data_IF_834797055376
#
_entry.id   IF_834797055376
#
_cell.length_a   1.000
_cell.length_b   1.000
_cell.length_c   1.000
_cell.angle_alpha   90.00
_cell.angle_beta   90.00
_cell.angle_gamma   90.00
#
_symmetry.space_group_name_H-M   'P 1'
#
loop_
_entity.id
_entity.type
_entity.pdbx_description
1 polymer ?
#
# COMPACT_ATOMS: atom_id res chain seq x y z
N UNK A 1 -36.87 -14.95 8.42
CA UNK A 1 -35.55 -15.30 8.77
C UNK A 1 -34.96 -16.47 8.74
N UNK A 2 -35.75 -17.67 9.19
CA UNK A 2 -35.32 -18.79 8.80
C UNK A 2 -35.44 -19.56 7.46
N UNK A 3 -36.63 -18.95 6.51
CA UNK A 3 -36.56 -19.24 5.40
C UNK A 3 -35.29 -18.98 4.02
N UNK A 4 -34.88 -17.74 4.70
CA UNK A 4 -33.82 -16.83 4.25
C UNK A 4 -32.56 -18.11 4.62
N UNK A 5 -32.00 -18.01 5.47
CA UNK A 5 -31.01 -18.72 6.15
C UNK A 5 -30.82 -20.07 5.68
N UNK A 6 -32.29 -20.83 5.25
CA UNK A 6 -32.01 -22.17 4.59
C UNK A 6 -32.12 -22.16 3.45
N UNK A 7 -32.86 -21.33 2.88
CA UNK A 7 -32.38 -20.66 1.60
C UNK A 7 -31.44 -19.55 0.68
N UNK A 8 -31.70 -18.84 0.22
CA UNK A 8 -30.37 -18.11 -0.09
C UNK A 8 -29.64 -18.10 0.52
N UNK A 9 -29.30 -17.58 1.54
CA UNK A 9 -28.05 -17.65 2.91
C UNK A 9 -27.40 -18.51 3.15
N UNK A 10 -28.14 -20.11 2.88
CA UNK A 10 -27.25 -21.11 2.95
C UNK A 10 -25.66 -21.53 2.70
N UNK A 11 -25.80 -20.50 1.04
CA UNK A 11 -24.77 -20.44 0.43
C UNK A 11 -23.28 -19.81 1.31
N UNK A 12 -23.59 -19.33 2.79
CA UNK A 12 -22.86 -18.05 3.48
C UNK A 12 -22.25 -19.39 4.63
N UNK A 13 -22.98 -20.42 4.68
CA UNK A 13 -22.24 -21.37 6.18
C UNK A 13 -20.48 -21.71 5.81
N UNK A 14 -20.37 -21.71 4.26
CA UNK A 14 -19.28 -22.22 4.31
C UNK A 14 -18.62 -21.53 3.55
N UNK A 15 -16.94 -20.71 3.52
CA UNK A 15 -16.23 -19.92 2.43
C UNK A 15 -16.52 -20.46 1.07
N UNK A 16 -16.91 -19.81 0.10
CA UNK A 16 -16.07 -20.06 -1.25
C UNK A 16 -14.91 -20.11 -1.62
N UNK A 17 -14.57 -21.94 -2.10
CA UNK A 17 -13.07 -21.68 -1.80
C UNK A 17 -12.78 -20.86 -3.20
N UNK A 18 -11.42 -19.92 -3.55
CA UNK A 18 -10.89 -19.10 -4.35
C UNK A 18 -11.77 -18.00 -4.74
N UNK A 19 -12.46 -17.42 -3.96
CA UNK A 19 -13.22 -16.17 -4.73
C UNK A 19 -13.93 -16.06 -3.28
N UNK A 20 -14.43 -14.73 -3.08
CA UNK A 20 -14.79 -14.23 -1.69
C UNK A 20 -16.46 -14.40 -2.10
N UNK A 21 -17.03 -14.49 -0.90
CA UNK A 21 -18.66 -15.02 -0.81
C UNK A 21 -19.11 -13.74 -0.22
N UNK A 22 -19.44 -12.59 -0.94
CA UNK A 22 -20.41 -11.48 -0.82
C UNK A 22 -21.79 -11.46 -0.91
N UNK A 23 -22.37 -10.75 -0.27
CA UNK A 23 -23.79 -11.04 -0.79
C UNK A 23 -24.13 -10.21 -2.30
N UNK A 24 -23.18 -9.31 -2.58
CA UNK A 24 -23.36 -9.32 -3.78
C UNK A 24 -22.95 -9.89 -4.85
N UNK A 25 -22.66 -10.86 -4.53
CA UNK A 25 -22.07 -11.60 -5.67
C UNK A 25 -23.27 -12.40 -6.21
N UNK A 26 -24.43 -12.49 -5.20
CA UNK A 26 -25.71 -13.57 -5.43
C UNK A 26 -27.03 -12.87 -6.43
N UNK A 27 -27.87 -13.69 -6.69
CA UNK A 27 -29.11 -12.88 -6.71
C UNK A 27 -30.14 -13.52 -5.75
N UNK A 28 -31.10 -12.70 -5.90
CA UNK A 28 -31.97 -13.20 -4.67
C UNK A 28 -32.79 -14.17 -4.39
N UNK A 29 -32.36 -15.51 -5.16
CA UNK A 29 -32.37 -16.77 -4.76
C UNK A 29 -31.02 -17.47 -4.57
N UNK A 30 -29.94 -16.73 -4.18
CA UNK A 30 -28.83 -17.34 -3.39
C UNK A 30 -27.83 -17.64 -4.81
N UNK A 31 -28.68 -17.69 -5.85
CA UNK A 31 -27.39 -18.05 -7.22
C UNK A 31 -26.36 -17.28 -7.55
N UNK A 32 -25.39 -17.45 -7.78
CA UNK A 32 -24.08 -16.88 -8.56
C UNK A 32 -24.20 -15.90 -9.66
N UNK A 33 -23.80 -15.01 -9.13
CA UNK A 33 -24.25 -14.26 -10.96
C UNK A 33 -23.85 -14.43 -11.70
N UNK A 34 -22.23 -14.63 -11.81
CA UNK A 34 -21.26 -14.86 -12.66
C UNK A 34 -21.41 -16.13 -13.54
N UNK A 35 -22.09 -17.05 -12.31
CA UNK A 35 -22.38 -18.51 -13.45
C UNK A 35 -23.43 -18.40 -14.50
N UNK A 36 -24.71 -17.87 -13.69
CA UNK A 36 -25.74 -17.67 -14.66
C UNK A 36 -25.38 -17.01 -15.76
N UNK A 37 -24.49 -15.67 -16.02
CA UNK A 37 -24.21 -15.03 -16.81
C UNK A 37 -23.51 -15.89 -17.91
N UNK A 38 -22.45 -16.93 -17.42
CA UNK A 38 -21.67 -17.26 -18.84
C UNK A 38 -22.02 -18.39 -19.18
N UNK A 39 -23.47 -19.12 -18.06
CA UNK A 39 -24.45 -20.33 -19.18
C UNK A 39 -25.28 -19.66 -20.13
N UNK A 40 -26.19 -17.89 -19.93
CA UNK A 40 -27.00 -17.45 -20.95
C UNK A 40 -25.58 -17.08 -21.94
N UNK A 41 -24.50 -16.96 -22.10
CA UNK A 41 -23.74 -16.67 -23.05
C UNK A 41 -22.98 -17.63 -24.24
N UNK A 42 -23.02 -18.75 -23.39
CA UNK A 42 -22.85 -19.82 -24.10
C UNK A 42 -23.97 -20.94 -23.69
N UNK A 43 -25.04 -21.05 -24.66
CA UNK A 43 -26.15 -22.14 -24.75
C UNK A 43 -25.92 -22.94 -25.17
N UNK A 44 -24.88 -23.70 -25.86
CA UNK A 44 -24.31 -24.80 -27.06
C UNK A 44 -24.22 -25.84 -25.62
N UNK A 45 -23.99 -25.34 -24.47
CA UNK A 45 -23.38 -26.46 -23.37
C UNK A 45 -24.53 -27.43 -22.99
N UNK A 46 -25.38 -27.23 -23.38
CA UNK A 46 -26.71 -28.02 -22.45
C UNK A 46 -26.96 -29.26 -22.96
N UNK A 47 -26.90 -29.68 -24.36
CA UNK A 47 -27.71 -30.97 -25.00
C UNK A 47 -26.38 -31.82 -24.98
N UNK A 48 -26.20 -33.03 -24.83
CA UNK A 48 -25.21 -34.17 -24.20
C UNK A 48 -25.45 -34.73 -26.00
N UNK A 49 -24.21 -34.92 -26.49
CA UNK A 49 -23.85 -35.97 -26.96
C UNK A 49 -22.16 -35.66 -27.78
N UNK A 50 -21.32 -36.64 -27.58
CA UNK A 50 -20.52 -37.53 -28.96
C UNK A 50 -19.29 -36.08 -29.35
N UNK A 51 -18.64 -36.30 -29.78
CA UNK A 51 -17.40 -36.04 -30.71
C UNK A 51 -17.08 -35.35 -31.71
N UNK A 52 -16.00 -34.35 -31.74
CA UNK A 52 -15.13 -34.15 -32.83
C UNK A 52 -15.18 -32.74 -33.28
N UNK A 53 -14.33 -31.40 -33.13
CA UNK A 53 -13.16 -30.83 -33.89
C UNK A 53 -14.21 -29.94 -34.84
N UNK A 54 -13.94 -28.39 -34.72
CA UNK A 54 -12.76 -27.61 -34.81
C UNK A 54 -12.92 -26.44 -34.44
N UNK A 55 -11.84 -25.46 -34.54
CA UNK A 55 -11.19 -23.90 -34.24
C UNK A 55 -11.91 -22.87 -33.85
N UNK A 56 -11.37 -21.93 -32.96
CA UNK A 56 -12.10 -20.57 -33.26
C UNK A 56 -11.48 -20.37 -32.04
N UNK A 57 -9.96 -19.54 -32.55
CA UNK A 57 -9.13 -18.91 -31.54
C UNK A 57 -9.63 -17.67 -31.06
N UNK A 58 -10.39 -17.85 -29.68
CA UNK A 58 -10.25 -16.43 -28.42
C UNK A 58 -9.65 -16.79 -27.22
N UNK A 59 -8.19 -16.50 -27.48
CA UNK A 59 -7.12 -17.00 -25.85
C UNK A 59 -8.04 -16.30 -24.90
N UNK A 60 -9.09 -16.82 -24.31
CA UNK A 60 -9.10 -16.29 -22.58
C UNK A 60 -8.51 -16.89 -21.98
N UNK A 61 -8.04 -16.22 -20.73
CA UNK A 61 -6.66 -16.31 -19.82
C UNK A 61 -7.54 -17.26 -19.21
N UNK A 62 -8.02 -18.31 -19.06
CA UNK A 62 -8.49 -19.43 -18.08
C UNK A 62 -7.41 -19.80 -16.88
N UNK A 63 -7.45 -18.89 -15.97
CA UNK A 63 -7.08 -19.65 -14.48
C UNK A 63 -8.15 -20.19 -14.16
N UNK A 64 -8.13 -21.78 -14.46
CA UNK A 64 -8.91 -22.27 -13.53
C UNK A 64 -8.72 -22.19 -12.30
N UNK A 65 -10.04 -21.70 -11.78
CA UNK A 65 -9.84 -22.11 -10.05
C UNK A 65 -10.17 -23.44 -9.58
N UNK A 66 -9.81 -24.12 -9.04
CA UNK A 66 -9.80 -25.85 -8.84
C UNK A 66 -11.29 -25.91 -8.67
N UNK A 67 -12.02 -25.19 -8.05
CA UNK A 67 -13.16 -25.03 -7.99
C UNK A 67 -14.09 -25.48 -9.61
N UNK A 68 -14.00 -24.67 -10.86
CA UNK A 68 -14.59 -24.76 -12.35
C UNK A 68 -15.39 -23.68 -11.79
N UNK A 69 -15.12 -22.52 -11.46
CA UNK A 69 -15.66 -21.49 -11.35
C UNK A 69 -15.05 -20.34 -11.89
N UNK A 70 -16.61 -19.40 -12.94
CA UNK A 70 -15.76 -18.52 -13.96
C UNK A 70 -15.00 -17.32 -12.09
N UNK A 71 -13.75 -16.76 -12.91
CA UNK A 71 -13.23 -16.07 -12.43
C UNK A 71 -13.89 -14.89 -11.65
N UNK A 72 -13.86 -14.58 -10.59
CA UNK A 72 -14.21 -13.42 -9.87
C UNK A 72 -14.45 -12.32 -10.46
N UNK A 73 -15.63 -11.12 -10.69
CA UNK A 73 -15.98 -10.36 -11.04
C UNK A 73 -15.37 -8.64 -9.89
N UNK A 74 -15.21 -7.89 -10.57
CA UNK A 74 -15.51 -6.61 -9.02
C UNK A 74 -16.68 -6.41 -9.22
N UNK A 75 -17.61 -6.84 -8.85
CA UNK A 75 -19.07 -6.96 -8.62
C UNK A 75 -18.74 -8.11 -7.64
N UNK A 76 -18.36 -9.36 -7.45
CA UNK A 76 -18.56 -9.79 -6.49
C UNK A 76 -17.83 -9.19 -5.37
N UNK A 77 -16.85 -8.76 -5.59
CA UNK A 77 -16.08 -8.19 -4.27
C UNK A 77 -16.79 -7.04 -3.50
N UNK A 78 -17.99 -7.01 -3.57
CA UNK A 78 -18.76 -5.85 -2.97
C UNK A 78 -19.42 -6.47 -1.54
N UNK A 79 -18.96 -6.28 -0.15
CA UNK A 79 -19.74 -7.10 1.10
C UNK A 79 -20.80 -6.21 1.13
N UNK A 80 -21.14 -4.96 0.65
CA UNK A 80 -22.07 -4.16 0.51
C UNK A 80 -23.02 -3.94 -0.56
N UNK A 81 -24.07 -4.46 -0.45
CA UNK A 81 -24.64 -4.57 -1.78
C UNK A 81 -24.94 -3.18 -1.94
N UNK A 82 -25.18 -2.10 -1.00
CA UNK A 82 -25.84 -0.71 -1.10
C UNK A 82 -24.87 0.29 -1.86
N UNK A 83 -23.44 -0.44 -1.54
CA UNK A 83 -22.24 0.65 -1.36
C UNK A 83 -21.50 0.35 -2.54
N UNK A 84 -21.76 0.65 -3.94
CA UNK A 84 -21.25 0.49 -4.97
C UNK A 84 -19.76 1.09 -5.00
N UNK A 85 -18.83 1.66 -4.00
CA UNK A 85 -17.77 2.19 -3.75
C UNK A 85 -17.05 1.40 -3.41
N UNK A 86 -17.76 0.83 -2.43
CA UNK A 86 -16.23 0.21 -1.36
C UNK A 86 -16.38 -1.21 -1.81
N UNK A 87 -15.49 -2.04 -2.16
CA UNK A 87 -15.03 -3.09 -2.89
C UNK A 87 -13.68 -3.64 -1.72
N UNK A 88 -13.95 -5.24 -1.00
CA UNK A 88 -12.74 -5.88 -0.69
C UNK A 88 -11.59 -5.76 -1.90
N UNK A 89 -11.06 -5.39 -1.40
CA UNK A 89 -9.51 -5.62 -2.77
C UNK A 89 -8.66 -6.22 -2.34
N UNK A 90 -7.70 -6.77 -2.99
CA UNK A 90 -6.82 -8.20 -2.51
C UNK A 90 -5.86 -8.19 -1.79
N UNK A 91 -6.02 -8.89 -0.76
CA UNK A 91 -4.62 -8.85 -0.04
C UNK A 91 -3.42 -9.79 -0.36
N UNK A 92 -1.75 -9.61 0.25
CA UNK A 92 -1.00 -10.25 -0.39
C UNK A 92 -0.80 -11.77 -0.20
N UNK A 93 -0.43 -12.71 -0.95
CA UNK A 93 -0.57 -13.73 -0.55
C UNK A 93 0.92 -14.34 0.51
N UNK A 94 1.01 -14.89 1.21
CA UNK A 94 1.78 -15.49 1.97
C UNK A 94 3.37 -15.69 1.50
N UNK A 95 2.87 -16.63 -0.04
CA UNK A 95 4.38 -16.53 -0.57
C UNK A 95 5.00 -15.43 -1.48
N UNK A 96 3.97 -14.24 -1.32
CA UNK A 96 4.77 -12.92 -1.82
C UNK A 96 5.05 -12.07 -0.64
N UNK A 97 4.62 -12.09 0.79
CA UNK A 97 5.18 -11.89 1.61
C UNK A 97 6.13 -12.54 2.33
N UNK A 98 6.28 -13.83 1.95
CA UNK A 98 8.11 -14.44 2.55
C UNK A 98 8.88 -13.85 1.48
N UNK A 99 8.42 -13.28 -0.08
CA UNK A 99 9.49 -13.41 -0.76
C UNK A 99 9.70 -11.42 -0.50
N UNK A 100 9.16 -10.62 -0.04
CA UNK A 100 8.87 -9.39 -0.02
C UNK A 100 9.98 -9.24 0.77
N UNK A 101 10.01 -10.34 2.14
CA UNK A 101 10.58 -9.99 3.32
C UNK A 101 12.22 -10.43 2.79
N UNK A 102 12.21 -11.52 1.94
CA UNK A 102 13.58 -11.90 1.59
C UNK A 102 14.15 -11.09 0.78
N UNK A 103 13.44 -10.22 0.03
CA UNK A 103 14.07 -9.29 -0.74
C UNK A 103 15.12 -8.24 0.17
N UNK A 104 13.79 -7.70 1.34
CA UNK A 104 14.39 -6.64 1.66
C UNK A 104 15.65 -7.19 3.09
N UNK A 105 15.15 -7.89 3.43
CA UNK A 105 15.95 -8.11 5.42
C UNK A 105 16.77 -8.93 4.68
N UNK A 106 16.85 -10.23 3.69
CA UNK A 106 17.85 -11.04 3.43
C UNK A 106 19.07 -10.45 2.39
N UNK A 107 18.65 -10.21 1.24
CA UNK A 107 18.92 -9.47 0.26
C UNK A 107 19.77 -7.90 0.24
N UNK A 108 19.23 -6.94 0.82
CA UNK A 108 19.41 -5.54 1.47
C UNK A 108 19.11 -4.85 0.40
N UNK A 109 18.23 -5.09 -0.50
CA UNK A 109 17.36 -4.18 -1.52
C UNK A 109 16.20 -3.23 -0.88
N UNK A 110 16.96 -2.03 -1.23
CA UNK A 110 15.91 -0.77 -0.60
C UNK A 110 14.61 -0.97 -0.94
N UNK A 111 13.69 -0.86 -0.03
CA UNK A 111 12.00 -0.70 0.25
C UNK A 111 11.49 -0.01 -1.10
N UNK A 112 11.86 1.14 -1.60
CA UNK A 112 11.40 2.05 -2.72
C UNK A 112 11.65 0.78 -4.31
N UNK A 113 12.57 0.19 -4.10
CA UNK A 113 13.28 -0.62 -5.10
C UNK A 113 12.15 -1.52 -5.38
N UNK A 114 11.98 -2.44 -4.36
CA UNK A 114 10.83 -3.64 -3.75
C UNK A 114 9.57 -3.28 -4.14
N UNK A 115 8.82 -1.66 -3.80
CA UNK A 115 7.62 -1.60 -4.04
C UNK A 115 7.88 -1.38 -5.32
N UNK A 116 8.52 -0.30 -6.27
CA UNK A 116 8.48 -0.41 -7.87
C UNK A 116 8.43 -1.83 -8.15
N UNK A 117 9.13 -2.67 -7.98
CA UNK A 117 9.19 -3.99 -8.70
C UNK A 117 7.84 -4.61 -8.13
N UNK A 118 7.77 -4.80 -7.12
CA UNK A 118 6.43 -5.75 -7.21
C UNK A 118 4.79 -5.08 -7.16
N UNK A 119 4.61 -3.79 -7.28
CA UNK A 119 3.71 -2.70 -7.56
C UNK A 119 2.71 -2.59 -5.65
N UNK A 120 3.86 -2.82 -4.91
CA UNK A 120 3.11 -2.63 -3.42
C UNK A 120 3.47 -1.42 -2.70
N UNK A 121 2.56 -0.38 -2.45
CA UNK A 121 3.20 0.63 -1.61
C UNK A 121 4.27 -0.20 -0.18
N UNK A 122 5.16 1.35 -0.68
CA UNK A 122 6.45 1.73 -0.01
C UNK A 122 5.83 1.39 1.87
N UNK A 123 4.86 1.64 2.14
CA UNK A 123 4.58 2.07 3.85
C UNK A 123 3.89 0.54 3.83
N UNK A 124 3.33 -0.35 3.18
CA UNK A 124 3.08 -1.91 3.21
C UNK A 124 4.10 -2.45 2.87
N UNK A 125 5.00 -2.45 2.16
CA UNK A 125 6.38 -3.21 1.90
C UNK A 125 7.14 -3.14 3.45
N UNK A 126 6.95 -2.11 4.38
CA UNK A 126 7.64 -1.57 5.43
C UNK A 126 7.19 -2.41 6.26
N UNK A 127 5.43 -1.92 6.50
CA UNK A 127 4.43 -3.00 7.59
C UNK A 127 5.13 -4.45 7.36
N UNK A 128 5.06 -5.58 6.37
CA UNK A 128 5.55 -6.47 5.91
C UNK A 128 6.09 -7.37 6.46
N UNK A 129 7.28 -5.89 5.76
CA UNK A 129 8.73 -6.75 6.36
C UNK A 129 8.68 -6.79 8.31
N UNK A 130 8.34 -5.75 8.72
CA UNK A 130 7.87 -5.72 10.00
C UNK A 130 7.08 -6.83 10.93
N UNK A 131 6.10 -6.58 10.14
CA UNK A 131 5.28 -8.46 10.51
C UNK A 131 5.71 -9.56 10.48
N UNK A 132 6.51 -9.45 9.05
CA UNK A 132 7.21 -11.25 9.02
C UNK A 132 8.55 -10.92 9.89
N UNK A 133 9.62 -10.03 10.29
CA UNK A 133 10.39 -10.16 11.13
C UNK A 133 9.78 -10.70 12.35
N UNK A 134 8.64 -10.25 13.08
CA UNK A 134 7.77 -10.37 14.09
C UNK A 134 7.91 -11.96 14.16
N UNK A 135 6.91 -12.85 13.08
CA UNK A 135 6.77 -14.09 12.88
C UNK A 135 7.75 -15.20 13.11
N UNK A 136 9.04 -14.59 12.28
CA UNK A 136 10.36 -15.11 12.17
C UNK A 136 10.38 -15.51 13.69
N UNK A 137 10.45 -14.48 14.34
CA UNK A 137 11.17 -14.42 15.77
C UNK A 137 10.32 -15.25 16.95
N UNK A 138 8.83 -15.39 16.39
CA UNK A 138 7.58 -15.90 17.39
C UNK A 138 8.16 -17.66 16.87
N UNK A 139 8.49 -17.97 15.46
CA UNK A 139 8.83 -19.13 15.24
C UNK A 139 10.38 -19.54 15.88
N UNK A 140 11.43 -18.58 16.31
CA UNK A 140 12.28 -18.99 16.83
C UNK A 140 12.35 -19.14 18.37
N UNK A 141 11.33 -18.28 18.99
CA UNK A 141 10.95 -18.18 20.20
C UNK A 141 10.00 -19.73 20.58
N UNK A 142 9.69 -20.55 19.75
CA UNK A 142 8.95 -21.56 19.69
C UNK A 142 7.40 -21.36 20.67
N UNK A 143 6.76 -20.11 19.83
CA UNK A 143 5.58 -19.53 19.89
C UNK A 143 4.68 -20.36 19.34
N UNK A 144 3.28 -20.59 19.63
CA UNK A 144 2.48 -21.41 18.44
C UNK A 144 1.62 -20.22 17.07
N UNK A 145 1.73 -20.57 16.14
CA UNK A 145 1.01 -19.60 15.21
C UNK A 145 -0.57 -20.19 15.48
N UNK A 146 -1.46 -19.19 14.99
CA UNK A 146 -2.83 -19.09 14.46
C UNK A 146 -2.59 -19.48 13.19
N UNK A 147 -1.59 -20.68 12.89
CA UNK A 147 -2.09 -21.29 11.10
C UNK A 147 -3.24 -21.28 10.88
N UNK A 148 -4.36 -22.33 11.16
CA UNK A 148 -5.60 -23.14 11.02
C UNK A 148 -6.66 -21.62 10.93
N UNK A 149 -6.61 -20.88 11.29
CA UNK A 149 -7.45 -19.52 11.41
C UNK A 149 -6.58 -18.50 10.24
N UNK A 150 -4.93 -18.41 10.12
CA UNK A 150 -4.60 -17.63 9.03
C UNK A 150 -5.12 -18.42 7.52
N UNK A 151 -5.20 -19.63 7.44
CA UNK A 151 -5.63 -20.00 6.29
C UNK A 151 -7.17 -20.22 6.01
N UNK A 152 -8.35 -20.32 7.02
CA UNK A 152 -9.32 -19.73 6.60
C UNK A 152 -9.77 -18.61 6.26
N UNK A 153 -8.98 -17.48 6.72
CA UNK A 153 -9.63 -16.22 6.69
C UNK A 153 -8.86 -15.83 5.28
N UNK A 154 -7.75 -16.12 5.05
CA UNK A 154 -7.02 -16.42 3.51
C UNK A 154 -8.04 -16.55 2.31
N UNK A 155 -8.72 -18.05 3.16
CA UNK A 155 -9.31 -18.53 1.59
C UNK A 155 -10.78 -17.48 1.66
N UNK A 156 -10.74 -16.81 2.04
CA UNK A 156 -12.35 -16.43 2.19
C UNK A 156 -11.98 -14.30 1.40
N UNK A 157 -10.49 -14.24 1.51
CA UNK A 157 -10.20 -13.27 0.74
C UNK A 157 -9.72 -13.30 -0.58
N UNK A 158 -9.71 -11.88 -1.88
CA UNK A 158 -9.29 -12.44 -2.38
C UNK A 158 -7.65 -11.78 -2.29
N UNK A 159 -6.43 -12.55 -3.70
CA UNK A 159 -5.06 -12.74 -3.20
C UNK A 159 -4.85 -12.12 -4.19
N UNK A 160 -3.38 -11.35 -3.61
CA UNK A 160 -2.08 -11.51 -5.33
C UNK A 160 -1.33 -12.26 -5.02
N UNK A 161 -1.61 -13.43 -5.93
CA UNK A 161 -0.16 -14.39 -5.68
C UNK A 161 1.14 -13.88 -6.49
N UNK A 162 1.90 -14.31 -5.97
CA UNK A 162 3.28 -14.39 -6.33
C UNK A 162 3.76 -15.82 -6.98
N UNK A 163 3.75 -15.83 -8.17
CA UNK A 163 4.06 -16.85 -9.06
C UNK A 163 5.37 -16.83 -9.93
N UNK A 164 6.82 -17.59 -9.43
CA UNK A 164 7.69 -17.33 -9.31
C UNK A 164 7.89 -18.14 -10.63
N UNK A 165 7.63 -19.23 -11.37
CA UNK A 165 7.40 -20.13 -12.25
C UNK A 165 6.81 -19.91 -13.47
N UNK A 166 5.28 -18.66 -13.06
CA UNK A 166 4.33 -17.70 -14.20
C UNK A 166 5.75 -17.58 -15.83
N UNK A 167 4.99 -16.96 -16.91
CA UNK A 167 5.73 -16.49 -17.61
C UNK A 167 5.88 -15.02 -17.34
N UNK A 168 6.86 -14.54 -17.41
CA UNK A 168 7.43 -13.46 -17.56
C UNK A 168 6.61 -11.96 -16.90
N UNK A 169 5.48 -12.12 -17.99
CA UNK A 169 4.17 -10.94 -18.11
C UNK A 169 3.12 -11.02 -16.50
N UNK A 170 3.12 -12.29 -16.07
CA UNK A 170 2.07 -12.84 -15.41
C UNK A 170 2.82 -13.60 -13.92
N UNK A 171 4.31 -13.20 -13.61
CA UNK A 171 5.10 -13.99 -12.60
C UNK A 171 4.71 -12.52 -11.83
N UNK A 172 4.44 -11.61 -11.92
CA UNK A 172 4.01 -9.92 -11.17
C UNK A 172 2.79 -9.33 -11.30
N UNK A 173 2.15 -9.41 -10.65
CA UNK A 173 0.86 -8.61 -10.81
C UNK A 173 0.74 -7.71 -9.62
N UNK A 174 0.76 -6.31 -10.47
CA UNK A 174 0.70 -4.99 -9.27
C UNK A 174 -0.69 -5.44 -8.34
N UNK A 175 -0.19 -4.71 -7.36
CA UNK A 175 -1.16 -5.48 -6.23
C UNK A 175 -2.12 -3.50 -5.47
N UNK A 176 -1.32 -2.97 -5.85
CA UNK A 176 -1.85 -1.66 -5.35
C UNK A 176 -1.42 -0.33 -6.35
N UNK A 177 -2.18 0.76 -6.70
CA UNK A 177 -1.20 2.11 -7.47
C UNK A 177 -0.02 2.37 -6.55
N UNK A 178 0.62 2.51 -6.69
CA UNK A 178 2.54 2.74 -5.61
C UNK A 178 2.17 4.11 -6.23
N UNK A 179 1.76 5.28 -6.93
CA UNK A 179 2.23 6.92 -7.76
C UNK A 179 1.14 7.37 -7.12
N UNK A 180 0.36 6.98 -6.02
CA UNK A 180 -1.21 7.53 -5.35
C UNK A 180 -0.48 9.12 -4.78
N UNK A 181 -1.22 9.98 -5.29
CA UNK A 181 -0.52 11.11 -4.68
C UNK A 181 -1.38 11.94 -3.70
N UNK A 182 -0.98 12.32 -2.28
CA UNK A 182 -1.99 13.10 -1.79
C UNK A 182 -2.65 14.17 -2.30
N UNK A 183 -3.78 14.95 -1.84
CA UNK A 183 -4.30 16.02 -2.10
C UNK A 183 -4.09 16.90 -1.18
N UNK A 184 -2.96 17.91 -1.82
CA UNK A 184 -2.90 19.20 -0.98
C UNK A 184 -3.50 20.03 -0.57
N UNK A 185 -4.44 21.00 0.95
CA UNK A 185 -5.16 21.85 0.45
C UNK A 185 -5.01 22.93 -0.44
N UNK A 186 -3.79 23.09 -1.21
CA UNK A 186 -3.86 24.73 -1.61
C UNK A 186 -4.45 24.15 -3.49
N UNK A 187 -4.11 22.66 -3.45
CA UNK A 187 -4.37 22.53 -5.11
C UNK A 187 -6.02 22.26 -5.15
N UNK A 188 -6.82 22.28 -3.93
CA UNK A 188 -8.67 22.11 -4.10
C UNK A 188 -9.37 23.38 -4.80
N UNK A 189 -8.41 24.83 -4.70
CA UNK A 189 -8.79 25.84 -5.43
C UNK A 189 -9.06 25.59 -7.06
N UNK A 190 -10.18 26.30 -7.63
CA UNK A 190 -10.51 26.30 -8.65
C UNK A 190 -9.75 27.43 -9.30
N UNK A 191 -8.76 27.05 -10.13
CA UNK A 191 -7.92 28.44 -10.95
C UNK A 191 -7.83 28.79 -12.40
N UNK A 192 -8.08 29.61 -13.17
CA UNK A 192 -8.02 30.16 -14.50
C UNK A 192 -6.90 31.14 -14.29
N UNK A 193 -5.92 30.60 -14.33
CA UNK A 193 -4.59 31.49 -14.07
C UNK A 193 -4.46 32.32 -16.03
N UNK A 194 -4.50 33.66 -16.09
CA UNK A 194 -4.01 34.24 -17.69
C UNK A 194 -2.74 34.09 -17.71
N UNK A 195 -2.96 34.00 -18.98
CA UNK A 195 -1.34 33.51 -19.75
C UNK A 195 -1.21 34.47 -20.89
N UNK A 196 -0.10 34.50 -21.66
CA UNK A 196 0.09 34.60 -22.60
C UNK A 196 -0.41 33.81 -23.95
N UNK A 197 -0.87 33.95 -25.03
CA UNK A 197 -1.46 33.00 -26.05
C UNK A 197 -0.47 31.45 -26.10
N UNK A 198 0.83 32.20 -26.55
CA UNK A 198 1.70 31.66 -26.56
C UNK A 198 2.67 31.29 -25.88
N UNK A 199 2.38 31.37 -24.44
CA UNK A 199 3.08 30.88 -23.18
C UNK A 199 3.31 29.28 -23.28
N UNK A 200 4.34 28.34 -22.58
CA UNK A 200 3.90 26.88 -22.91
C UNK A 200 3.80 26.70 -21.11
N UNK A 201 2.55 26.59 -20.92
CA UNK A 201 2.17 26.20 -19.29
C UNK A 201 2.65 25.05 -18.49
N UNK A 202 3.78 24.53 -17.86
CA UNK A 202 3.81 23.41 -17.58
C UNK A 202 3.68 23.20 -16.41
N UNK A 203 3.72 21.48 -15.57
CA UNK A 203 3.28 21.64 -14.09
C UNK A 203 4.24 22.56 -13.02
N UNK A 204 5.16 22.80 -13.28
CA UNK A 204 5.75 23.36 -12.49
C UNK A 204 5.43 25.20 -12.63
N UNK A 205 4.78 25.58 -13.41
CA UNK A 205 4.17 26.88 -13.35
C UNK A 205 2.75 26.43 -12.45
N UNK A 206 2.17 25.39 -12.85
CA UNK A 206 0.47 25.24 -12.34
C UNK A 206 1.38 25.20 -10.67
N UNK A 207 1.96 24.57 -10.39
CA UNK A 207 2.27 24.46 -8.92
C UNK A 207 2.92 25.51 -8.40
N UNK A 208 3.26 26.38 -9.06
CA UNK A 208 3.73 28.04 -8.20
C UNK A 208 2.33 28.85 -8.28
N UNK A 209 1.73 28.57 -9.00
CA UNK A 209 0.18 29.12 -9.64
C UNK A 209 -0.55 28.97 -8.16
N UNK A 210 -0.68 27.55 -7.60
CA UNK A 210 -1.32 27.36 -6.75
C UNK A 210 -0.75 27.85 -5.64
N UNK A 211 0.45 27.82 -5.13
CA UNK A 211 1.30 28.47 -4.26
C UNK A 211 2.87 28.35 -4.30
N UNK A 212 3.39 29.93 -4.07
CA UNK A 212 4.78 29.31 -4.14
C UNK A 212 5.70 28.55 -3.68
N UNK A 213 5.24 27.53 -2.33
CA UNK A 213 6.11 26.62 -1.76
C UNK A 213 5.66 25.40 -2.27
N UNK A 214 5.00 25.67 -3.60
CA UNK A 214 4.50 24.14 -3.67
C UNK A 214 5.23 23.24 -4.47
N UNK A 215 5.42 22.09 -4.87
CA UNK A 215 6.56 21.18 -5.48
C UNK A 215 5.02 20.30 -6.44
N UNK A 216 5.90 20.84 -7.61
CA UNK A 216 4.93 19.65 -8.64
C UNK A 216 4.73 18.66 -8.92
N UNK A 217 3.62 17.74 -9.10
CA UNK A 217 3.18 16.28 -8.87
C UNK A 217 4.32 15.15 -8.99
N UNK A 218 5.22 15.28 -10.24
CA UNK A 218 6.21 14.76 -9.99
C UNK A 218 6.98 14.33 -9.27
N UNK A 219 7.77 15.45 -8.06
CA UNK A 219 8.82 15.39 -7.22
C UNK A 219 7.70 15.04 -5.61
N UNK A 220 6.69 15.05 -5.83
CA UNK A 220 5.90 14.64 -4.82
C UNK A 220 5.47 13.41 -4.81
N UNK A 221 5.43 12.25 -5.81
CA UNK A 221 4.95 11.11 -6.26
C UNK A 221 6.12 9.87 -4.89
N UNK A 222 5.45 9.31 -4.37
CA UNK A 222 6.82 7.93 -3.54
C UNK A 222 7.55 7.74 -4.44
N UNK A 223 7.52 7.19 -5.43
CA UNK A 223 8.46 6.78 -6.74
C UNK A 223 8.92 8.08 -7.54
N UNK A 224 9.47 9.20 -7.92
CA UNK A 224 10.11 9.76 -8.56
C UNK A 224 11.42 9.73 -9.31
N UNK A 225 11.88 8.05 -8.96
CA UNK A 225 13.19 7.86 -9.64
C UNK A 225 12.41 7.07 -10.91
N UNK A 226 10.83 6.41 -11.11
CA UNK A 226 10.15 5.68 -12.22
C UNK A 226 10.22 6.85 -13.13
N UNK A 227 9.94 7.88 -13.27
CA UNK A 227 9.94 9.09 -14.16
C UNK A 227 11.07 9.49 -14.77
N UNK A 228 12.59 8.94 -14.36
CA UNK A 228 13.56 9.10 -14.63
C UNK A 228 14.24 7.87 -15.49
N UNK A 229 13.79 7.33 -15.57
CA UNK A 229 13.66 5.78 -15.97
C UNK A 229 12.97 5.74 -17.25
N UNK A 230 11.66 6.27 -17.00
CA UNK A 230 10.86 6.57 -18.09
C UNK A 230 11.54 7.37 -19.49
N UNK A 231 12.15 8.56 -18.92
CA UNK A 231 12.62 9.56 -19.80
C UNK A 231 13.67 8.52 -20.30
N UNK A 232 14.41 8.34 -19.42
CA UNK A 232 15.86 7.55 -20.24
C UNK A 232 15.15 6.27 -21.52
N UNK A 233 14.26 5.89 -20.77
CA UNK A 233 13.85 4.77 -21.93
C UNK A 233 13.08 5.78 -23.45
N UNK A 234 12.31 6.96 -22.90
CA UNK A 234 12.23 7.55 -24.08
C UNK A 234 13.12 8.22 -25.20
N UNK A 235 14.05 8.24 -24.20
CA UNK A 235 15.77 8.88 -25.16
C UNK A 235 16.36 7.73 -25.78
N UNK A 236 15.60 6.48 -25.36
CA UNK A 236 16.76 5.15 -25.90
C UNK A 236 17.63 4.50 -25.76
N UNK A 237 18.07 5.24 -24.32
CA UNK A 237 18.74 4.40 -23.54
C UNK A 237 19.18 3.02 -23.48
N UNK A 238 19.90 2.29 -23.48
CA UNK A 238 19.96 0.68 -23.24
C UNK A 238 19.01 0.57 -21.87
N UNK A 239 18.92 -1.12 -21.86
CA UNK A 239 18.71 -1.22 -20.32
C UNK A 239 19.07 -1.27 -19.32
N UNK A 240 20.44 -2.10 -19.84
CA UNK A 240 21.43 -2.69 -19.43
C UNK A 240 22.13 -1.51 -18.61
N UNK A 241 22.65 -0.07 -19.08
CA UNK A 241 22.27 1.36 -19.07
C UNK A 241 22.00 1.96 -18.15
N UNK A 242 20.48 2.03 -18.59
CA UNK A 242 19.59 2.41 -17.49
C UNK A 242 19.30 2.02 -16.01
N UNK A 243 20.18 0.63 -16.02
CA UNK A 243 20.07 -0.39 -14.75
C UNK A 243 21.25 -0.02 -14.01
N UNK A 244 22.95 0.06 -14.56
CA UNK A 244 23.48 0.90 -13.93
C UNK A 244 23.72 2.31 -13.48
N UNK A 245 22.61 3.00 -14.12
CA UNK A 245 22.65 4.43 -13.76
C UNK A 245 21.59 4.27 -12.46
N UNK A 246 20.55 3.45 -12.45
CA UNK A 246 19.56 3.46 -11.39
C UNK A 246 20.17 3.17 -10.08
N UNK A 247 21.46 1.52 -10.42
CA UNK A 247 22.15 1.42 -9.06
C UNK A 247 23.18 2.58 -8.38
N UNK A 248 23.24 2.91 -9.57
CA UNK A 248 24.28 4.46 -9.02
C UNK A 248 23.66 5.48 -7.79
N UNK A 249 22.45 5.73 -8.53
CA UNK A 249 21.20 6.42 -7.91
C UNK A 249 20.96 6.32 -6.57
N UNK A 250 20.62 4.66 -6.35
CA UNK A 250 20.41 4.16 -5.08
C UNK A 250 21.25 4.04 -4.26
N UNK A 251 22.71 3.80 -4.79
CA UNK A 251 23.95 3.34 -3.83
C UNK A 251 23.89 5.13 -3.01
N UNK A 252 23.89 6.30 -4.63
CA UNK A 252 24.25 7.59 -3.77
C UNK A 252 22.99 7.98 -2.47
N UNK A 253 21.60 7.50 -3.20
CA UNK A 253 20.32 7.51 -1.77
C UNK A 253 20.78 7.07 -0.43
N UNK A 254 21.47 5.64 -0.86
CA UNK A 254 21.81 5.26 0.66
C UNK A 254 22.57 5.82 1.88
N UNK A 255 23.65 6.23 0.75
CA UNK A 255 24.96 6.67 1.84
C UNK A 255 24.42 8.10 2.12
N UNK A 256 23.57 9.07 1.67
CA UNK A 256 23.45 10.24 1.86
C UNK A 256 22.09 10.03 2.70
N UNK A 257 21.26 8.86 3.19
CA UNK A 257 20.76 8.47 4.09
C UNK A 257 21.85 7.96 5.02
N UNK A 258 22.58 7.44 5.31
CA UNK A 258 23.22 6.61 6.21
C UNK A 258 24.09 8.37 6.90
N UNK A 259 24.91 9.00 5.92
CA UNK A 259 25.15 10.09 6.42
C UNK A 259 24.46 10.98 7.33
N UNK A 260 23.04 11.26 6.65
CA UNK A 260 21.96 12.01 7.93
C UNK A 260 21.72 11.21 9.19
N UNK A 261 21.47 9.70 9.28
CA UNK A 261 21.54 9.20 10.25
C UNK A 261 22.75 9.36 11.02
N UNK A 262 23.74 9.38 10.39
CA UNK A 262 24.85 9.16 11.27
C UNK A 262 25.18 10.69 12.05
N UNK A 263 24.72 11.85 11.22
CA UNK A 263 24.79 13.08 11.76
C UNK A 263 23.70 13.74 12.84
N UNK A 264 22.58 13.00 12.58
CA UNK A 264 21.63 13.03 13.79
C UNK A 264 22.27 12.28 14.98
N UNK A 265 22.71 11.14 14.74
CA UNK A 265 22.89 10.23 16.35
C UNK A 265 24.81 11.12 16.42
N UNK A 266 25.14 11.59 15.89
CA UNK A 266 25.85 12.85 16.62
C UNK A 266 25.74 13.78 17.31
N UNK A 267 24.65 14.66 16.47
CA UNK A 267 23.95 15.49 17.22
C UNK A 267 23.24 15.40 18.27
N UNK A 268 22.64 13.91 18.41
CA UNK A 268 21.91 13.27 19.94
C UNK A 268 23.13 13.52 20.88
N UNK A 269 24.08 12.81 20.42
CA UNK A 269 25.32 12.48 21.55
C UNK A 269 25.88 13.72 21.79
N UNK A 270 25.98 14.90 21.05
CA UNK A 270 26.55 16.03 21.51
C UNK A 270 25.50 16.62 22.99
N UNK A 271 24.19 16.74 22.65
CA UNK A 271 23.59 17.35 22.82
C UNK A 271 23.04 16.72 23.88
N UNK A 272 22.78 15.36 24.44
CA UNK A 272 22.49 14.69 25.13
C UNK A 272 23.34 14.20 26.25
N UNK A 273 23.88 14.58 27.42
CA UNK A 273 24.70 14.03 28.28
C UNK A 273 23.93 13.28 29.33
N UNK A 274 24.29 12.03 29.40
CA UNK A 274 23.79 11.02 30.43
C UNK A 274 24.81 11.33 31.90
N UNK A 275 24.67 11.29 32.47
CA UNK A 275 24.90 10.95 34.21
C UNK A 275 24.52 9.96 34.89
N UNK A 276 25.58 8.88 34.78
CA UNK A 276 24.86 8.01 35.40
C UNK A 276 24.84 8.13 37.05
N UNK A 277 23.66 7.82 37.62
CA UNK A 277 23.51 8.12 38.78
C UNK A 277 23.04 6.62 40.02
N UNK A 278 22.66 6.53 41.00
CA UNK A 278 22.87 5.19 42.04
C UNK A 278 21.49 4.51 41.98
N UNK A 279 20.34 4.86 41.24
CA UNK A 279 19.22 4.17 40.64
C UNK A 279 18.73 4.82 39.53
N UNK A 280 19.17 5.59 39.29
CA UNK A 280 18.56 6.11 37.63
C UNK A 280 19.87 7.10 36.92
N UNK A 281 19.63 6.90 35.60
CA UNK A 281 20.72 7.84 34.52
C UNK A 281 19.81 9.02 34.33
N UNK A 282 20.11 10.15 34.78
CA UNK A 282 19.72 11.47 34.16
C UNK A 282 20.46 11.67 33.34
N UNK A 283 19.55 12.35 31.91
CA UNK A 283 19.13 12.69 30.80
C UNK A 283 19.38 13.92 30.68
N UNK A 284 20.32 14.89 30.07
CA UNK A 284 20.38 16.38 29.91
C UNK A 284 19.95 16.44 28.55
N UNK A 285 19.51 17.32 28.71
CA UNK A 285 19.48 17.38 26.47
C UNK A 285 19.58 19.32 27.06
N UNK A 286 20.33 19.54 26.32
CA UNK A 286 21.09 20.98 25.87
C UNK A 286 19.48 21.55 24.98
N UNK A 287 19.29 22.46 25.11
CA UNK A 287 18.27 23.08 24.32
C UNK A 287 18.57 24.91 24.41
N UNK A 288 18.43 25.65 23.40
CA UNK A 288 18.09 26.74 23.12
C UNK A 288 17.26 27.55 24.10
N UNK A 289 17.75 28.80 24.74
CA UNK A 289 16.48 29.08 25.98
C UNK A 289 16.03 30.81 24.77
N UNK A 290 16.94 31.13 23.74
CA UNK A 290 16.67 31.58 22.74
C UNK A 290 15.05 31.69 21.73
N UNK A 291 15.21 30.50 21.53
CA UNK A 291 14.31 29.79 20.67
C UNK A 291 12.81 29.94 20.90
N UNK A 292 12.22 31.37 21.36
CA UNK A 292 10.91 31.73 22.05
C UNK A 292 10.21 32.45 20.96
N UNK A 293 10.98 32.69 19.64
CA UNK A 293 10.32 33.73 18.74
C UNK A 293 10.09 35.16 18.94
N UNK A 294 9.81 36.03 18.66
CA UNK A 294 9.83 37.66 18.46
C UNK A 294 9.28 38.53 19.99
N UNK A 295 7.94 37.15 20.00
CA UNK A 295 7.07 37.41 21.19
C UNK A 295 6.74 36.62 22.18
N UNK A 296 7.95 35.64 22.93
CA UNK A 296 7.59 34.59 23.28
C UNK A 296 6.87 33.68 23.15
N UNK A 297 6.29 33.19 21.83
CA UNK A 297 5.06 32.30 21.29
C UNK A 297 5.37 31.31 20.57
N UNK A 298 6.66 30.32 20.58
CA UNK A 298 7.04 29.96 19.57
C UNK A 298 6.43 27.94 19.73
N UNK A 299 5.75 27.43 19.18
CA UNK A 299 5.40 26.02 18.73
C UNK A 299 6.50 25.51 19.28
N UNK A 300 7.75 25.12 19.04
CA UNK A 300 8.77 24.70 19.52
C UNK A 300 9.38 25.02 20.58
N UNK A 301 9.16 25.93 20.89
CA UNK A 301 10.27 26.38 22.73
C UNK A 301 9.48 25.64 24.03
N UNK A 302 10.74 25.59 24.66
CA UNK A 302 10.72 24.54 25.81
C UNK A 302 10.75 24.98 27.03
N UNK A 303 9.50 24.35 27.62
CA UNK A 303 9.10 24.87 29.19
C UNK A 303 7.58 24.99 28.83
N UNK A 304 7.03 25.10 30.21
CA UNK A 304 5.69 25.17 30.61
C UNK A 304 5.76 26.54 30.50
N UNK A 305 4.34 27.02 29.64
CA UNK A 305 4.06 28.70 29.15
C UNK A 305 3.27 29.39 30.08
N UNK A 306 3.50 30.35 30.50
CA UNK A 306 3.11 30.80 31.21
C UNK A 306 1.68 31.78 30.74
N UNK A 307 1.03 32.29 31.96
CA UNK A 307 -0.61 33.09 31.40
C UNK A 307 -1.53 32.01 30.63
N UNK A 308 -1.78 31.01 30.52
CA UNK A 308 -2.66 30.03 30.23
C UNK A 308 -3.15 29.21 31.26
N UNK A 309 -4.52 29.27 31.61
CA UNK A 309 -5.39 28.37 32.25
C UNK A 309 -5.33 26.87 32.22
N UNK A 310 -5.29 25.86 32.63
CA UNK A 310 -5.95 24.89 32.68
C UNK A 310 -6.91 24.90 31.77
N UNK A 311 -6.39 23.43 30.78
CA UNK A 311 -8.15 23.16 29.69
C UNK A 311 -8.83 21.70 29.88
N UNK A 312 -8.22 21.01 31.19
CA UNK A 312 -9.29 20.51 31.70
C UNK A 312 -10.67 20.64 30.93
N UNK A 313 -11.45 21.60 31.58
CA UNK A 313 -12.93 21.81 31.37
C UNK A 313 -13.50 21.73 29.93
N UNK A 314 -12.14 22.10 29.35
CA UNK A 314 -12.78 22.10 27.62
C UNK A 314 -13.38 21.29 27.08
N UNK A 315 -14.43 21.03 26.20
CA UNK A 315 -14.84 19.90 25.33
C UNK A 315 -14.03 19.81 24.78
N UNK A 316 -13.56 18.28 24.22
CA UNK A 316 -12.96 17.55 23.40
C UNK A 316 -11.36 17.74 23.20
N UNK A 317 -10.63 18.11 24.52
CA UNK A 317 -9.49 18.43 25.10
C UNK A 317 -9.37 16.54 25.13
N UNK A 318 -8.08 16.05 24.54
CA UNK A 318 -7.07 14.76 24.24
C UNK A 318 -6.20 14.94 25.95
N UNK A 319 -6.74 13.88 26.82
CA UNK A 319 -6.29 13.15 27.80
C UNK A 319 -5.34 11.63 27.22
N UNK A 320 -5.48 11.28 26.22
CA UNK A 320 -4.99 9.82 26.34
C UNK A 320 -3.59 10.27 25.59
N UNK A 321 -2.39 9.24 25.64
CA UNK A 321 -1.37 9.51 24.90
C UNK A 321 -1.87 9.51 23.24
N UNK A 322 -0.99 10.93 22.84
CA UNK A 322 -0.76 10.61 21.18
C UNK A 322 0.11 10.32 20.37
N UNK A 323 1.11 9.56 21.19
CA UNK A 323 2.04 9.24 20.62
C UNK A 323 2.35 7.48 21.61
N UNK A 324 2.92 6.68 20.58
CA UNK A 324 3.83 5.79 21.22
C UNK A 324 5.42 5.32 21.31
N UNK A 325 6.02 5.57 21.22
CA UNK A 325 7.18 5.58 20.80
C UNK A 325 8.01 4.25 21.12
#
# INVERSE_FOLDING_TARGET
MWEWLNGPGKVFKEPLPGSTNYLSAYDKFGQLVRVKKQRQNNPRSGRGSTENDSDGDQVQSHAETESGLPPERASDRRPYPLNQDFRSESVLSESLREELHRQVAERGIDVSTVSAAYGVDVRRVAAVVRLKTIEKQWAQDGKPLAKPYNDAVMAMLPQTPFRPDGPANRQITPHESINDLPVHSSTRQQLFYPTSESRQFTREDAAKAFSDDLLPADKRIPHPELIVLEKEALEGIDREKRHQRQRERDQKAQEDRAAAEERKRKWEQRTQRIVPGRRWDFKFQDISAENTGKTGRARNAVGIRYGVPHDDRKSGKIKIPTSVE
#
